data_IF_946677151836
#
_entry.id   IF_946677151836
#
_cell.length_a   1.000
_cell.length_b   1.000
_cell.length_c   1.000
_cell.angle_alpha   90.00
_cell.angle_beta   90.00
_cell.angle_gamma   90.00
#
_symmetry.space_group_name_H-M   'P 1'
#
loop_
_entity.id
_entity.type
_entity.pdbx_description
1 polymer ?
#
# COMPACT_ATOMS: atom_id res chain seq x y z
N UNK A 1 -25.40 10.27 -23.16
CA UNK A 1 -24.70 10.18 -24.20
C UNK A 1 -23.73 10.81 -24.54
N UNK A 2 -22.98 11.73 -23.42
CA UNK A 2 -21.54 12.40 -23.44
C UNK A 2 -20.69 12.36 -22.90
N UNK A 3 -20.49 10.42 -22.59
CA UNK A 3 -18.97 9.99 -22.20
C UNK A 3 -18.49 9.38 -23.22
N UNK A 4 -17.33 10.10 -23.30
CA UNK A 4 -15.89 9.00 -24.19
C UNK A 4 -15.64 7.94 -24.20
N UNK A 5 -15.63 7.15 -25.19
CA UNK A 5 -15.41 5.40 -25.26
C UNK A 5 -14.11 5.30 -25.37
N UNK A 6 -13.11 4.94 -24.77
CA UNK A 6 -11.62 4.25 -24.51
C UNK A 6 -11.75 3.05 -24.94
N UNK A 7 -10.75 2.41 -25.91
CA UNK A 7 -10.76 1.13 -25.82
C UNK A 7 -9.15 0.74 -26.26
N UNK A 8 -8.83 0.08 -25.73
CA UNK A 8 -6.86 -0.62 -26.01
C UNK A 8 -7.26 -1.98 -26.35
N UNK A 9 -6.15 -2.54 -26.91
CA UNK A 9 -5.75 -4.04 -27.05
C UNK A 9 -5.13 -4.52 -25.62
N UNK A 10 -5.23 -6.13 -24.95
CA UNK A 10 -4.80 -6.57 -23.98
C UNK A 10 -3.76 -6.85 -24.72
N UNK A 11 -2.21 -7.08 -23.79
CA UNK A 11 -1.19 -7.80 -24.13
C UNK A 11 -1.49 -9.20 -23.53
N UNK A 12 -0.86 -10.14 -24.13
CA UNK A 12 -0.70 -11.96 -23.61
C UNK A 12 -0.60 -11.12 -22.27
N UNK A 13 -1.26 -12.62 -21.53
CA UNK A 13 -1.29 -12.49 -20.30
C UNK A 13 -1.55 -10.98 -19.06
N UNK A 14 -2.30 -10.49 -19.77
CA UNK A 14 -2.99 -9.14 -19.13
C UNK A 14 -4.25 -9.27 -18.46
N UNK A 15 -4.75 -10.55 -18.85
CA UNK A 15 -6.39 -10.82 -18.84
C UNK A 15 -5.91 -11.51 -17.00
N UNK A 16 -4.92 -11.72 -16.75
CA UNK A 16 -5.18 -12.49 -15.37
C UNK A 16 -4.48 -11.73 -13.77
N UNK A 17 -5.05 -12.30 -13.29
CA UNK A 17 -4.35 -11.61 -11.88
C UNK A 17 -3.58 -11.72 -11.19
N UNK A 18 -2.77 -11.34 -10.21
CA UNK A 18 -1.68 -11.29 -9.88
C UNK A 18 -1.47 -10.31 -8.67
N UNK A 19 -0.05 -10.37 -8.22
CA UNK A 19 0.48 -9.50 -6.75
C UNK A 19 0.98 -8.18 -8.03
N UNK A 20 0.07 -7.75 -7.48
CA UNK A 20 0.87 -6.13 -8.28
C UNK A 20 1.76 -5.14 -6.67
N UNK A 21 2.87 -4.93 -7.28
CA UNK A 21 3.63 -4.16 -6.21
C UNK A 21 3.55 -2.78 -6.98
N UNK A 22 3.49 -1.60 -6.63
CA UNK A 22 2.92 -0.05 -6.58
C UNK A 22 3.73 0.42 -5.62
N UNK A 23 4.66 1.22 -6.40
CA UNK A 23 5.19 2.47 -5.29
C UNK A 23 3.94 3.62 -5.44
N UNK A 24 3.89 4.01 -4.28
CA UNK A 24 3.37 5.16 -4.11
C UNK A 24 3.86 6.61 -3.22
N UNK A 25 4.07 7.60 -4.13
CA UNK A 25 4.38 8.49 -3.08
C UNK A 25 3.36 10.34 -2.66
N UNK A 26 2.78 10.59 -1.91
CA UNK A 26 2.15 11.16 -1.04
C UNK A 26 2.32 12.17 -1.86
N UNK A 27 0.99 12.92 -2.25
CA UNK A 27 0.96 14.18 -2.55
C UNK A 27 1.46 15.04 -1.10
N UNK A 28 1.60 16.67 -1.62
CA UNK A 28 1.46 17.18 -0.44
C UNK A 28 0.38 18.01 -0.21
N UNK A 29 -0.88 17.88 -0.97
CA UNK A 29 -1.94 18.51 -1.02
C UNK A 29 -2.91 17.92 -0.01
N UNK A 30 -3.26 16.83 0.28
CA UNK A 30 -3.92 15.93 1.13
C UNK A 30 -3.49 15.61 2.33
N UNK A 31 -3.85 16.00 3.85
CA UNK A 31 -3.13 15.98 4.64
C UNK A 31 -4.14 14.50 5.37
N UNK A 32 -4.73 13.87 4.60
CA UNK A 32 -5.59 12.68 4.81
C UNK A 32 -4.52 11.60 5.18
N UNK A 33 -4.49 11.16 6.42
CA UNK A 33 -4.11 9.91 6.68
C UNK A 33 -4.77 8.32 6.13
N UNK A 34 -4.09 7.37 5.13
CA UNK A 34 -5.07 6.56 4.66
C UNK A 34 -4.76 5.36 5.47
N UNK A 35 -5.53 4.49 6.17
CA UNK A 35 -5.07 3.25 6.86
C UNK A 35 -4.67 1.96 5.89
N UNK A 36 -4.01 1.18 6.32
CA UNK A 36 -3.43 0.18 5.54
C UNK A 36 -4.91 -1.10 5.71
N UNK A 37 -5.20 -1.68 4.20
CA UNK A 37 -6.61 -2.25 4.34
C UNK A 37 -7.73 -1.60 4.12
N UNK A 38 -7.54 -0.19 3.99
CA UNK A 38 -8.53 0.79 3.86
C UNK A 38 -8.60 0.80 1.83
N UNK A 39 -9.90 0.93 1.45
CA UNK A 39 -10.40 0.51 -0.19
C UNK A 39 -9.56 1.79 -0.30
N UNK A 40 -8.53 1.94 -1.51
CA UNK A 40 -8.37 2.81 -2.48
C UNK A 40 -9.43 2.94 -3.67
N UNK A 41 -9.07 3.44 -4.76
CA UNK A 41 -9.24 3.10 -6.30
C UNK A 41 -8.41 3.92 -6.75
N UNK A 42 -7.31 2.89 -7.72
CA UNK A 42 -6.65 2.75 -8.31
C UNK A 42 -6.80 3.01 -9.79
N UNK A 43 -6.08 4.19 -10.71
CA UNK A 43 -6.10 3.97 -12.26
C UNK A 43 -4.51 3.64 -12.23
N UNK A 44 -4.61 2.78 -12.71
CA UNK A 44 -3.32 2.03 -13.67
C UNK A 44 -3.13 2.00 -15.21
N UNK A 45 -2.12 3.03 -15.83
CA UNK A 45 -2.59 2.72 -17.27
C UNK A 45 -3.82 3.13 -17.29
N UNK A 46 -4.51 2.55 -18.28
CA UNK A 46 -5.88 2.55 -18.83
C UNK A 46 -6.64 1.86 -18.11
N UNK A 47 -6.15 1.27 -16.62
CA UNK A 47 -7.14 0.48 -16.07
C UNK A 47 -7.45 0.96 -14.78
N UNK A 48 -9.31 1.09 -14.14
CA UNK A 48 -9.30 1.68 -13.23
C UNK A 48 -9.78 0.46 -12.21
N UNK A 49 -9.31 0.33 -11.03
CA UNK A 49 -9.50 -0.72 -10.12
C UNK A 49 -9.79 -0.08 -8.56
N UNK A 50 -10.34 -1.06 -7.82
CA UNK A 50 -10.49 -0.41 -6.64
C UNK A 50 -10.42 -1.40 -5.79
N UNK A 51 -9.44 -1.55 -4.57
CA UNK A 51 -8.61 -2.48 -4.20
C UNK A 51 -8.09 -2.23 -2.45
N UNK A 52 -7.93 -2.91 -1.89
CA UNK A 52 -7.44 -2.75 -0.64
C UNK A 52 -6.06 -3.18 -0.01
N UNK A 53 -4.76 -1.94 -0.54
CA UNK A 53 -3.62 -2.33 -0.68
C UNK A 53 -3.49 -2.85 1.23
N UNK A 54 -1.96 -3.79 0.77
CA UNK A 54 -1.28 -3.62 2.03
C UNK A 54 -0.40 -2.63 2.36
N UNK A 55 0.16 -2.10 2.66
CA UNK A 55 1.11 -0.75 2.67
C UNK A 55 3.01 -1.50 3.24
N UNK A 56 3.57 -1.29 2.35
CA UNK A 56 4.98 -1.59 3.01
C UNK A 56 6.04 -0.54 2.96
N UNK A 57 7.13 -1.02 3.61
CA UNK A 57 8.33 0.14 2.88
C UNK A 57 9.01 0.07 1.86
N UNK A 58 9.29 0.82 1.04
CA UNK A 58 10.08 0.62 -0.19
C UNK A 58 11.49 0.98 0.18
N UNK A 59 12.34 -0.90 0.40
CA UNK A 59 13.41 -1.05 0.83
C UNK A 59 14.09 -1.86 -0.60
N UNK A 60 15.47 -2.02 -0.69
CA UNK A 60 16.25 -3.04 -1.14
C UNK A 60 16.94 -3.99 -0.42
N UNK A 61 15.35 -4.38 0.47
CA UNK A 61 15.72 -6.14 1.10
C UNK A 61 14.56 -7.26 0.71
N UNK A 62 14.56 -8.20 1.06
CA UNK A 62 13.75 -9.12 0.74
C UNK A 62 12.72 -9.23 1.44
N UNK A 63 12.76 -8.40 2.65
CA UNK A 63 11.73 -8.47 4.05
C UNK A 63 11.57 -7.07 4.11
N UNK A 64 9.99 -6.86 3.47
CA UNK A 64 10.11 -5.48 3.84
C UNK A 64 8.97 -5.10 5.20
N UNK A 65 9.60 -4.19 5.96
CA UNK A 65 8.40 -3.85 6.92
C UNK A 65 6.71 -3.20 6.58
N UNK A 66 5.56 -3.91 7.25
CA UNK A 66 4.14 -3.24 7.19
C UNK A 66 4.13 -2.04 7.67
N UNK A 67 3.94 -0.98 6.97
CA UNK A 67 3.04 0.00 7.11
C UNK A 67 1.51 -0.02 7.62
N UNK A 68 1.58 0.59 9.07
CA UNK A 68 -0.36 0.53 9.53
C UNK A 68 -0.78 1.67 8.75
N UNK A 69 0.03 2.69 8.18
CA UNK A 69 -0.41 4.26 7.78
C UNK A 69 0.21 5.01 6.71
N UNK A 70 -0.31 5.25 5.79
CA UNK A 70 0.00 6.08 4.91
C UNK A 70 0.22 7.48 5.39
N UNK A 71 1.38 8.03 5.59
CA UNK A 71 1.76 9.81 6.12
C UNK A 71 2.00 10.26 5.79
N UNK A 72 1.54 11.49 5.59
CA UNK A 72 2.17 12.66 4.56
C UNK A 72 3.78 12.79 4.50
N UNK A 73 4.31 12.88 3.16
CA UNK A 73 5.55 12.85 2.56
C UNK A 73 6.27 11.57 2.52
N UNK A 74 5.98 10.53 2.65
CA UNK A 74 6.02 9.24 2.59
C UNK A 74 6.30 8.70 1.46
N UNK A 75 7.20 7.95 0.87
CA UNK A 75 6.84 6.90 0.06
C UNK A 75 6.66 5.60 0.16
N UNK A 76 5.89 4.69 -0.27
CA UNK A 76 5.45 3.24 0.14
C UNK A 76 5.24 2.45 -0.93
N UNK A 77 5.55 0.87 -0.69
CA UNK A 77 5.04 0.00 -1.75
C UNK A 77 3.51 -0.42 -1.10
N UNK A 78 2.36 0.05 -1.92
CA UNK A 78 1.10 -0.86 -2.03
C UNK A 78 1.20 -2.13 -2.63
N UNK A 79 0.63 -3.50 -2.06
CA UNK A 79 0.68 -4.51 -2.37
C UNK A 79 -0.91 -4.92 -2.77
N UNK A 80 -1.61 -5.48 -4.02
CA UNK A 80 -2.76 -5.59 -3.82
C UNK A 80 -3.31 -6.58 -5.06
N UNK A 81 -3.53 -7.57 -4.91
CA UNK A 81 -4.51 -8.27 -5.64
C UNK A 81 -5.59 -7.79 -6.59
N UNK A 82 -4.18 -7.83 -7.73
CA UNK A 82 -5.54 -7.05 -9.40
C UNK A 82 -4.76 -7.53 -10.82
N UNK A 83 -5.55 -7.19 -12.32
CA UNK A 83 -5.12 -7.29 -13.17
C UNK A 83 -3.18 -7.07 -13.24
N UNK A 84 -2.95 -7.94 -14.02
CA UNK A 84 -1.76 -8.03 -14.44
C UNK A 84 -1.72 -6.73 -15.56
N UNK A 85 -0.99 -5.92 -14.98
CA UNK A 85 0.04 -4.78 -15.86
C UNK A 85 1.15 -4.31 -16.74
N UNK A 86 1.61 -4.23 -17.47
CA UNK A 86 3.43 -4.33 -17.87
C UNK A 86 3.96 -3.37 -17.54
N UNK A 87 5.35 -3.35 -16.45
CA UNK A 87 5.49 -1.94 -16.69
C UNK A 87 6.50 -1.46 -17.64
N UNK A 88 6.68 -0.35 -17.58
CA UNK A 88 6.10 1.04 -16.96
C UNK A 88 4.69 1.50 -16.83
N UNK A 89 4.24 1.59 -16.03
CA UNK A 89 2.92 2.19 -15.67
C UNK A 89 2.77 2.97 -14.87
N UNK A 90 2.02 4.22 -15.06
CA UNK A 90 1.39 5.50 -14.04
C UNK A 90 0.63 5.13 -13.30
N UNK A 91 0.43 5.62 -12.44
CA UNK A 91 -0.46 4.95 -11.32
C UNK A 91 -1.05 6.03 -10.55
N UNK A 92 -2.50 6.67 -10.24
CA UNK A 92 -3.05 7.29 -9.29
C UNK A 92 -3.96 6.61 -8.43
N UNK A 93 -3.77 7.21 -6.89
CA UNK A 93 -4.10 6.27 -6.17
C UNK A 93 -5.57 7.43 -5.64
N UNK A 94 -6.50 7.04 -5.71
CA UNK A 94 -7.68 8.42 -4.85
C UNK A 94 -8.25 7.56 -3.17
N UNK A 95 -8.69 8.38 -2.67
CA UNK A 95 -9.52 7.82 -1.95
C UNK A 95 -11.14 8.33 -2.26
N UNK A 96 -11.80 7.59 -1.69
CA UNK A 96 -13.71 7.87 -2.13
C UNK A 96 -14.20 8.11 -0.92
N UNK A 97 -15.06 9.72 -0.82
CA UNK A 97 -15.77 10.05 0.43
C UNK A 97 -17.30 9.48 -0.01
N UNK A 98 -17.65 8.40 0.81
CA UNK A 98 -19.16 8.21 0.68
C UNK A 98 -20.21 9.55 0.99
N UNK A 99 -19.54 9.76 1.92
CA UNK A 99 -20.76 10.85 2.92
C UNK A 99 -20.78 12.41 1.52
N UNK A 100 -19.55 12.37 0.73
CA UNK A 100 -19.39 13.54 0.00
C UNK A 100 -20.30 13.28 -1.27
N UNK A 101 -20.92 12.79 -1.68
CA UNK A 101 -21.52 12.52 -2.99
C UNK A 101 -20.39 11.73 -3.89
N UNK A 102 -19.45 11.10 -2.93
CA UNK A 102 -18.74 10.09 -3.95
C UNK A 102 -17.65 11.01 -4.44
N UNK A 103 -17.57 12.26 -3.74
CA UNK A 103 -15.93 13.12 -4.13
C UNK A 103 -14.71 12.08 -3.85
N UNK A 104 -13.89 11.89 -5.21
CA UNK A 104 -12.42 11.06 -4.96
C UNK A 104 -11.48 12.29 -5.04
N UNK A 105 -10.65 12.23 -4.42
CA UNK A 105 -9.74 13.36 -3.76
C UNK A 105 -7.75 11.97 -3.78
N UNK A 106 -7.13 12.85 -4.73
CA UNK A 106 -5.93 12.49 -5.03
C UNK A 106 -4.81 12.00 -3.72
N UNK A 107 -4.77 11.06 -3.24
CA UNK A 107 -3.89 10.49 -2.12
C UNK A 107 -2.28 10.43 -2.60
N UNK A 108 -2.23 9.73 -3.98
CA UNK A 108 -0.81 9.13 -4.39
C UNK A 108 -0.59 9.06 -5.78
N UNK A 109 0.80 9.78 -6.35
CA UNK A 109 1.12 9.69 -7.28
C UNK A 109 2.31 8.49 -7.64
N UNK A 110 2.62 7.87 -8.45
CA UNK A 110 4.10 7.07 -9.03
C UNK A 110 3.90 6.45 -9.46
N UNK A 111 4.29 4.80 -10.11
CA UNK A 111 4.59 3.86 -11.05
C UNK A 111 4.60 2.46 -10.25
N UNK A 112 4.00 1.12 -11.51
CA UNK A 112 3.99 -0.08 -10.80
C UNK A 112 5.48 -0.38 -11.01
N UNK A 113 5.68 -0.81 -9.52
CA UNK A 113 7.57 -1.64 -9.35
C UNK A 113 7.35 -2.69 -9.71
N UNK A 114 6.60 -3.82 -9.39
CA UNK A 114 6.73 -5.16 -10.13
C UNK A 114 5.13 -5.62 -10.37
N UNK A 115 5.17 -6.88 -10.79
CA UNK A 115 4.25 -7.95 -10.57
C UNK A 115 4.97 -9.12 -10.57
N UNK A 116 4.99 -9.51 -9.02
CA UNK A 116 5.33 -11.03 -8.03
C UNK A 116 5.21 -10.93 -7.42
N UNK A 117 4.23 -12.15 -7.10
CA UNK A 117 4.11 -12.57 -5.57
C UNK A 117 5.27 -12.87 -4.47
N UNK A 118 6.50 -12.63 -4.69
CA UNK A 118 7.66 -12.78 -4.07
C UNK A 118 7.56 -11.93 -3.00
N UNK A 119 7.66 -10.95 -3.02
CA UNK A 119 7.79 -9.62 -2.09
C UNK A 119 7.00 -9.58 -0.68
N UNK A 120 7.72 -10.28 0.07
CA UNK A 120 7.60 -10.54 1.58
C UNK A 120 7.40 -9.37 2.58
N UNK A 121 5.94 -9.06 2.83
CA UNK A 121 5.65 -8.01 3.96
C UNK A 121 5.69 -8.93 5.37
N UNK A 122 6.10 -8.31 6.72
CA UNK A 122 6.36 -8.39 7.13
C UNK A 122 5.55 -7.34 8.60
N UNK A 123 4.65 -7.83 9.39
CA UNK A 123 4.18 -7.47 10.83
C UNK A 123 4.88 -7.50 11.48
N UNK A 124 5.41 -6.18 12.11
CA UNK A 124 6.31 -6.07 13.68
C UNK A 124 5.05 -6.18 14.85
N UNK A 125 5.55 -7.27 15.77
CA UNK A 125 4.90 -6.94 16.90
C UNK A 125 5.92 -6.54 18.07
N UNK A 126 5.60 -5.60 19.04
CA UNK A 126 6.29 -5.29 19.61
C UNK A 126 5.66 -5.53 21.36
N UNK A 127 6.58 -6.76 22.14
CA UNK A 127 6.40 -6.95 23.90
C UNK A 127 6.74 -5.87 24.49
N UNK A 128 6.16 -5.44 25.21
CA UNK A 128 6.07 -4.59 26.16
C UNK A 128 6.34 -5.64 27.36
N UNK A 129 7.37 -5.26 28.27
CA UNK A 129 7.67 -5.71 29.73
C UNK A 129 8.42 -4.22 30.76
N UNK A 130 7.88 -4.68 32.00
CA UNK A 130 8.39 -3.74 33.12
C UNK A 130 9.33 -4.42 33.99
N UNK A 131 10.83 -4.16 33.89
CA UNK A 131 11.86 -4.29 34.70
C UNK A 131 10.95 -4.33 36.03
N UNK A 132 11.22 -5.20 36.83
CA UNK A 132 11.11 -5.47 38.23
C UNK A 132 12.37 -5.86 39.63
N UNK A 133 13.36 -6.66 38.89
CA UNK A 133 14.93 -6.66 39.75
C UNK A 133 15.69 -6.34 38.85
N UNK A 134 17.13 -5.53 39.49
CA UNK A 134 17.73 -4.94 38.43
C UNK A 134 19.20 -5.35 39.34
N UNK A 135 20.37 -6.08 38.21
CA UNK A 135 21.11 -6.45 38.89
C UNK A 135 22.46 -5.68 38.02
N UNK A 136 23.60 -5.87 37.76
CA UNK A 136 24.76 -4.93 37.56
C UNK A 136 24.79 -5.52 35.88
N UNK A 137 24.14 -6.76 35.60
CA UNK A 137 24.14 -7.55 34.31
C UNK A 137 22.70 -8.40 33.81
N UNK A 138 22.32 -8.24 34.77
CA UNK A 138 20.44 -9.26 34.65
C UNK A 138 19.67 -8.73 35.08
N UNK A 139 18.24 -8.42 34.67
CA UNK A 139 17.39 -7.94 34.86
C UNK A 139 16.00 -9.14 35.03
N UNK A 140 15.35 -8.94 35.74
CA UNK A 140 13.82 -9.42 35.89
C UNK A 140 13.07 -9.33 35.60
N UNK A 141 12.16 -9.05 34.36
CA UNK A 141 11.18 -8.48 33.86
C UNK A 141 9.79 -9.14 33.78
N UNK A 142 8.95 -8.56 34.64
CA UNK A 142 7.76 -9.05 34.54
C UNK A 142 6.92 -8.15 33.44
N UNK A 143 5.17 -8.87 33.31
CA UNK A 143 4.30 -8.51 32.60
C UNK A 143 4.47 -8.59 31.04
N UNK A 144 5.55 -9.22 30.44
CA UNK A 144 6.09 -9.47 29.13
C UNK A 144 5.56 -10.68 28.77
N UNK A 145 5.23 -11.23 29.90
CA UNK A 145 4.88 -13.06 29.41
C UNK A 145 3.37 -12.74 30.70
N UNK A 146 2.66 -14.03 30.32
CA UNK A 146 2.00 -14.81 31.66
C UNK A 146 2.41 -16.01 32.65
#
# INVERSE_FOLDING_TARGET
PAHLLFVTCLLPNEQYLSVLNIVLNRTNDSEIIVKSKERLIFHVGFRHFSSSPIYSQHSNSDKHKFERLFRSRQTLVATCFDPITYPPASILAFKQFPDDKGRQELVATDSLLSVNHDRIILKRLLLSGHPFKIHKRLSVTRYMFF
#
